data_IF_699224240043
#
_entry.id   IF_699224240043
#
_cell.length_a   1.000
_cell.length_b   1.000
_cell.length_c   1.000
_cell.angle_alpha   90.00
_cell.angle_beta   90.00
_cell.angle_gamma   90.00
#
_symmetry.space_group_name_H-M   'P 1'
#
loop_
_entity.id
_entity.type
_entity.pdbx_description
1 polymer ?
#
# COMPACT_ATOMS: atom_id res chain seq x y z
N UNK A 1 14.72 10.18 3.51
CA UNK A 1 13.73 8.64 3.59
C UNK A 1 12.15 9.21 3.95
N UNK A 2 11.35 8.77 3.64
CA UNK A 2 9.86 9.50 3.58
C UNK A 2 9.17 8.71 4.86
N UNK A 3 10.05 8.46 5.85
CA UNK A 3 9.15 7.59 7.23
C UNK A 3 7.62 8.60 7.11
N UNK A 4 6.71 7.32 7.32
CA UNK A 4 5.13 7.76 7.45
C UNK A 4 5.16 8.77 8.75
N UNK A 5 3.94 9.68 8.73
CA UNK A 5 4.12 11.27 9.73
C UNK A 5 4.89 11.44 9.79
N UNK A 6 6.71 11.54 9.48
CA UNK A 6 7.39 11.96 9.99
C UNK A 6 8.34 12.84 8.92
N UNK A 7 8.11 12.38 7.68
CA UNK A 7 8.45 12.87 6.50
C UNK A 7 9.98 12.37 6.34
N UNK A 8 10.98 13.02 5.64
CA UNK A 8 12.44 13.09 5.70
C UNK A 8 12.99 13.62 6.39
N UNK A 9 13.52 12.60 7.56
CA UNK A 9 13.88 12.49 8.75
C UNK A 9 15.72 12.25 8.93
N UNK A 10 16.14 12.06 7.50
CA UNK A 10 17.50 11.65 7.07
C UNK A 10 17.97 10.10 7.66
N UNK A 11 19.14 9.92 7.11
CA UNK A 11 19.13 8.20 7.27
C UNK A 11 20.00 7.59 8.64
N UNK A 12 20.46 8.45 9.61
CA UNK A 12 20.47 7.80 10.70
C UNK A 12 19.47 8.01 11.57
N UNK A 13 18.56 9.02 11.71
CA UNK A 13 17.18 8.60 12.12
C UNK A 13 16.49 7.33 11.74
N UNK A 14 16.21 7.55 10.72
CA UNK A 14 15.47 5.87 10.14
C UNK A 14 15.94 4.81 10.44
N UNK A 15 17.35 4.68 11.05
CA UNK A 15 17.98 3.47 11.82
C UNK A 15 16.80 2.88 12.57
N UNK A 16 16.03 3.09 13.49
CA UNK A 16 15.36 2.55 14.46
C UNK A 16 14.50 1.67 13.86
N UNK A 17 13.71 1.85 12.44
CA UNK A 17 12.66 1.69 11.90
C UNK A 17 13.16 0.57 10.81
N UNK A 18 14.77 0.63 10.34
CA UNK A 18 15.17 -0.35 9.73
C UNK A 18 15.69 -1.51 10.48
N UNK A 19 16.72 -1.33 11.77
CA UNK A 19 16.77 -2.38 12.82
C UNK A 19 15.26 -3.19 12.96
N UNK A 20 14.25 -2.71 13.26
CA UNK A 20 12.63 -3.27 13.54
C UNK A 20 12.45 -3.93 12.25
N UNK A 21 12.55 -3.77 10.90
CA UNK A 21 12.33 -4.46 10.09
C UNK A 21 13.47 -5.37 9.70
N UNK A 22 14.60 -5.50 10.32
CA UNK A 22 15.42 -6.46 10.11
C UNK A 22 15.12 -7.40 11.11
N UNK A 23 14.85 -7.04 12.72
CA UNK A 23 14.25 -7.67 13.85
C UNK A 23 12.95 -8.66 12.99
N UNK A 24 12.11 -7.86 12.29
CA UNK A 24 10.65 -8.81 12.29
C UNK A 24 10.97 -9.62 10.79
N UNK A 25 12.03 -9.55 10.05
CA UNK A 25 12.45 -10.79 8.94
C UNK A 25 12.57 -12.21 9.60
N UNK A 26 13.83 -11.46 10.90
CA UNK A 26 14.60 -12.98 11.54
C UNK A 26 13.49 -13.87 12.36
N UNK A 27 12.35 -13.05 12.94
CA UNK A 27 11.37 -13.57 13.68
C UNK A 27 10.86 -14.65 12.90
N UNK A 28 10.08 -13.50 12.04
CA UNK A 28 8.91 -14.90 11.37
C UNK A 28 9.17 -15.18 10.32
N UNK A 29 10.29 -15.12 9.37
CA UNK A 29 10.83 -16.10 8.31
C UNK A 29 12.42 -16.86 8.13
N UNK A 30 13.38 -16.01 9.48
CA UNK A 30 14.43 -16.79 9.84
C UNK A 30 15.50 -16.04 9.17
N UNK A 31 15.32 -15.29 8.12
CA UNK A 31 16.10 -14.21 7.38
C UNK A 31 16.85 -13.36 8.00
N UNK A 32 18.42 -13.11 8.15
CA UNK A 32 19.48 -12.27 8.32
C UNK A 32 19.15 -11.25 7.54
N UNK A 33 18.81 -9.86 8.21
CA UNK A 33 19.39 -8.82 7.79
C UNK A 33 20.47 -7.77 8.17
N UNK A 34 20.98 -7.07 6.75
CA UNK A 34 21.78 -6.13 6.96
C UNK A 34 21.41 -5.11 7.04
N UNK A 35 20.59 -3.74 7.57
CA UNK A 35 20.12 -2.77 7.32
C UNK A 35 21.61 -1.62 7.05
N UNK A 36 20.89 -1.27 6.13
CA UNK A 36 21.89 -0.15 5.62
C UNK A 36 21.18 1.44 5.36
N UNK A 37 21.64 2.21 5.86
CA UNK A 37 20.90 3.80 5.91
C UNK A 37 21.78 4.42 4.38
N UNK A 38 21.29 4.41 3.37
CA UNK A 38 22.07 5.16 2.50
C UNK A 38 21.82 6.63 2.36
N UNK A 39 23.14 7.43 2.96
CA UNK A 39 22.30 8.80 2.80
C UNK A 39 22.96 9.45 1.24
N UNK A 40 21.99 9.33 0.58
CA UNK A 40 21.87 9.63 -0.80
C UNK A 40 20.50 10.27 -1.60
N UNK A 41 20.25 11.68 -2.05
CA UNK A 41 18.89 11.99 -2.55
C UNK A 41 18.52 11.92 -4.02
N UNK A 42 20.17 11.76 -4.63
CA UNK A 42 20.22 11.59 -6.15
C UNK A 42 19.78 10.20 -6.57
N UNK A 43 18.65 9.73 -6.94
CA UNK A 43 18.28 8.52 -7.46
C UNK A 43 19.53 7.52 -8.30
N UNK A 44 20.02 8.17 -9.38
CA UNK A 44 20.94 7.75 -10.16
C UNK A 44 22.48 7.26 -9.20
N UNK A 45 22.67 8.05 -8.49
CA UNK A 45 23.99 7.60 -7.09
C UNK A 45 22.98 6.72 -6.17
N UNK A 46 22.08 6.75 -5.57
CA UNK A 46 21.16 5.82 -4.92
C UNK A 46 21.44 4.29 -5.51
N UNK A 47 20.71 4.32 -6.62
CA UNK A 47 21.01 2.89 -7.76
C UNK A 47 22.48 2.51 -7.60
N UNK A 48 23.48 3.65 -7.85
CA UNK A 48 24.49 2.86 -7.99
C UNK A 48 25.56 2.10 -6.39
N UNK A 49 24.84 3.31 -5.76
CA UNK A 49 25.56 2.42 -4.14
C UNK A 49 24.83 0.99 -3.94
N UNK A 50 23.56 1.04 -4.14
CA UNK A 50 22.93 -0.36 -4.08
C UNK A 50 23.45 -1.45 -5.18
N UNK A 51 24.03 -1.26 -5.98
CA UNK A 51 24.70 -2.09 -6.60
C UNK A 51 25.89 -2.61 -6.63
N UNK A 52 26.62 -1.35 -5.88
CA UNK A 52 28.02 -1.74 -5.50
C UNK A 52 27.98 -3.12 -3.96
N UNK A 53 26.73 -2.98 -3.61
CA UNK A 53 27.14 -3.77 -2.87
C UNK A 53 25.86 -5.39 -2.64
N UNK A 54 25.25 -4.99 -3.58
CA UNK A 54 24.11 -5.96 -4.40
C UNK A 54 25.02 -7.15 -4.13
N UNK A 55 26.29 -8.03 -4.76
CA UNK A 55 27.06 -8.94 -4.70
C UNK A 55 27.10 -9.67 -3.35
N UNK A 56 26.71 -8.93 -2.25
CA UNK A 56 26.70 -9.72 -0.93
C UNK A 56 25.34 -10.21 -0.27
N UNK A 57 24.18 -9.78 -1.49
CA UNK A 57 22.90 -10.09 -0.82
C UNK A 57 22.39 -11.04 -1.50
N UNK A 58 21.58 -12.17 -0.95
CA UNK A 58 20.57 -12.93 -1.73
C UNK A 58 19.03 -12.26 -2.33
N UNK A 59 18.71 -10.64 -1.67
CA UNK A 59 17.64 -9.90 -2.07
C UNK A 59 17.98 -8.55 -1.37
N UNK A 60 16.94 -7.55 -2.12
CA UNK A 60 16.78 -6.25 -1.60
C UNK A 60 15.88 -5.87 -1.00
N UNK A 61 15.07 -5.60 -0.27
CA UNK A 61 14.20 -4.59 0.66
C UNK A 61 14.44 -3.17 0.23
N UNK A 62 13.83 -2.03 -0.62
CA UNK A 62 13.64 -0.50 -0.37
C UNK A 62 12.66 -0.79 0.94
N UNK A 63 13.09 0.87 1.90
CA UNK A 63 12.05 1.13 2.18
C UNK A 63 12.32 2.42 2.68
N UNK A 64 10.98 3.00 2.74
CA UNK A 64 11.19 4.84 3.55
C UNK A 64 11.27 5.73 2.14
N UNK A 65 11.62 5.17 0.41
CA UNK A 65 11.64 6.00 -0.57
C UNK A 65 10.44 6.70 -1.03
N UNK A 66 10.35 7.91 -0.91
CA UNK A 66 9.23 8.76 -1.46
C UNK A 66 8.68 8.40 -2.55
N UNK A 67 7.55 8.77 -3.34
CA UNK A 67 7.01 8.59 -4.67
C UNK A 67 7.08 10.43 -5.19
N UNK A 68 8.03 10.12 -6.54
CA UNK A 68 7.71 8.81 -7.89
C UNK A 68 9.17 8.91 -7.81
N UNK A 69 10.43 9.06 -7.11
CA UNK A 69 11.55 8.37 -7.21
C UNK A 69 11.30 7.02 -6.70
N UNK A 70 10.94 6.30 -5.52
CA UNK A 70 11.01 4.90 -5.49
C UNK A 70 10.44 3.93 -6.74
N UNK A 71 9.51 4.35 -7.34
CA UNK A 71 8.89 4.19 -8.74
C UNK A 71 10.44 3.50 -10.23
N UNK A 72 11.21 4.56 -10.05
CA UNK A 72 12.18 4.39 -11.01
C UNK A 72 13.20 3.89 -10.44
N UNK A 73 13.75 3.99 -8.98
CA UNK A 73 14.64 3.03 -8.15
C UNK A 73 14.36 1.71 -7.95
N UNK A 74 13.23 1.32 -8.05
CA UNK A 74 12.67 0.26 -7.92
C UNK A 74 13.00 -0.90 -9.08
N UNK A 75 12.48 -0.22 -10.29
CA UNK A 75 12.21 -0.68 -11.45
C UNK A 75 13.99 -0.89 -12.24
N UNK A 76 14.56 0.28 -12.55
CA UNK A 76 15.95 -0.01 -12.66
C UNK A 76 16.66 -1.02 -11.56
N UNK A 77 16.54 -1.06 -10.28
CA UNK A 77 17.44 -2.16 -9.49
C UNK A 77 16.59 -3.46 -10.23
N UNK A 78 15.40 -3.86 -10.45
CA UNK A 78 14.96 -5.30 -11.09
C UNK A 78 15.41 -4.96 -11.98
N UNK A 79 15.53 -4.13 -12.91
CA UNK A 79 16.01 -4.83 -14.27
C UNK A 79 17.77 -5.12 -14.33
N UNK A 80 18.20 -4.04 -13.21
CA UNK A 80 19.74 -4.36 -13.20
C UNK A 80 20.69 -5.07 -12.67
N UNK A 81 19.63 -6.07 -11.51
CA UNK A 81 20.25 -7.19 -10.36
C UNK A 81 19.60 -8.44 -10.97
N UNK A 82 20.44 -9.55 -10.64
CA UNK A 82 19.89 -11.10 -10.21
C UNK A 82 19.24 -11.12 -9.50
N UNK A 83 19.24 -10.55 -8.71
CA UNK A 83 18.67 -11.04 -7.02
C UNK A 83 16.78 -10.26 -7.09
N UNK A 84 16.13 -10.40 -6.04
CA UNK A 84 15.05 -9.86 -5.78
C UNK A 84 15.10 -8.75 -5.11
N UNK A 85 14.41 -8.05 -5.65
CA UNK A 85 14.11 -6.22 -5.18
C UNK A 85 12.67 -6.29 -4.90
N UNK A 86 12.57 -5.67 -3.66
CA UNK A 86 10.75 -5.03 -3.50
C UNK A 86 10.91 -4.04 -2.37
N UNK A 87 9.90 -2.73 -2.66
CA UNK A 87 9.96 -1.61 -2.46
C UNK A 87 8.64 -2.01 -1.14
N UNK A 88 8.37 -2.45 0.28
CA UNK A 88 7.61 -2.67 1.42
C UNK A 88 6.31 -1.78 1.07
N UNK A 89 6.88 -0.72 0.86
CA UNK A 89 5.50 0.16 1.13
C UNK A 89 4.67 0.54 -0.15
N UNK A 90 5.55 -0.08 -1.22
CA UNK A 90 4.42 -0.28 -2.29
C UNK A 90 3.82 -1.43 -2.30
N UNK A 91 4.07 -2.67 -1.92
CA UNK A 91 3.99 -4.05 -2.53
C UNK A 91 3.55 -4.62 -1.37
N UNK A 92 4.30 -4.70 0.03
CA UNK A 92 3.88 -5.14 1.14
C UNK A 92 2.56 -4.67 1.53
N UNK A 93 2.40 -3.55 1.53
CA UNK A 93 1.15 -2.90 1.64
C UNK A 93 -0.32 -3.41 0.87
N UNK A 94 0.13 -3.67 -0.31
CA UNK A 94 -0.59 -3.90 -1.84
C UNK A 94 -0.80 -5.55 -1.12
N UNK A 95 -0.26 -6.25 -1.19
CA UNK A 95 -0.06 -8.02 -0.70
C UNK A 95 -1.53 -8.13 0.02
N UNK A 96 -1.04 -7.73 1.45
CA UNK A 96 -1.75 -7.66 2.74
C UNK A 96 -2.89 -6.87 2.77
N UNK A 97 -3.23 -5.75 2.06
CA UNK A 97 -4.60 -4.98 1.96
C UNK A 97 -5.38 -5.92 1.09
N UNK A 98 -4.82 -6.62 -0.07
CA UNK A 98 -5.68 -7.76 -0.97
C UNK A 98 -5.94 -8.69 -0.41
N UNK A 99 -5.08 -9.63 0.77
CA UNK A 99 -5.80 -10.52 1.34
C UNK A 99 -6.81 -10.18 2.42
N UNK A 100 -6.66 -9.35 2.87
CA UNK A 100 -8.04 -8.68 3.70
C UNK A 100 -8.89 -8.01 2.67
N UNK A 101 -8.63 -7.42 1.43
CA UNK A 101 -10.15 -7.35 0.70
C UNK A 101 -10.55 -8.59 0.45
N UNK A 102 -10.13 -9.71 -0.17
CA UNK A 102 -10.62 -10.98 -0.54
C UNK A 102 -11.66 -11.62 0.41
N UNK A 103 -10.80 -11.17 2.20
CA UNK A 103 -11.40 -11.60 3.22
C UNK A 103 -12.74 -11.41 3.69
N UNK A 104 -12.71 -10.03 3.46
CA UNK A 104 -13.69 -9.44 3.81
C UNK A 104 -14.69 -9.03 2.85
N UNK A 105 -14.84 -9.40 1.21
CA UNK A 105 -15.70 -9.34 0.52
C UNK A 105 -17.03 -10.80 0.61
N UNK A 106 -15.66 -11.92 0.74
CA UNK A 106 -16.36 -13.24 1.36
C UNK A 106 -17.32 -12.98 2.44
N UNK A 107 -16.98 -12.36 3.36
CA UNK A 107 -17.77 -12.29 4.79
C UNK A 107 -19.10 -11.37 4.26
N UNK A 108 -18.88 -10.52 3.53
CA UNK A 108 -19.79 -9.39 2.80
C UNK A 108 -20.46 -9.90 1.99
N UNK A 109 -20.15 -11.19 1.28
CA UNK A 109 -20.73 -11.96 0.56
C UNK A 109 -20.97 -11.04 -1.01
N UNK A 110 -19.81 -10.49 -1.30
CA UNK A 110 -19.51 -9.75 -2.40
C UNK A 110 -18.45 -10.22 -3.25
N UNK A 111 -18.70 -10.22 -4.19
CA UNK A 111 -17.89 -9.97 -5.83
C UNK A 111 -17.02 -8.80 -6.15
N UNK A 112 -16.03 -9.22 -6.33
CA UNK A 112 -14.22 -7.99 -6.69
C UNK A 112 -14.88 -7.29 -7.63
N UNK A 113 -15.21 -8.02 -8.76
CA UNK A 113 -15.47 -7.27 -10.11
C UNK A 113 -16.77 -6.38 -9.75
N UNK A 114 -17.44 -6.82 -9.01
CA UNK A 114 -18.87 -5.81 -8.62
C UNK A 114 -19.35 -4.39 -7.68
N UNK A 115 -17.94 -4.43 -7.18
CA UNK A 115 -17.67 -3.72 -6.10
C UNK A 115 -17.23 -2.45 -6.66
N UNK A 116 -17.83 -1.41 -5.68
CA UNK A 116 -17.21 0.18 -6.04
C UNK A 116 -16.38 0.81 -4.95
N UNK A 117 -15.23 0.95 -5.28
CA UNK A 117 -14.27 1.10 -4.56
C UNK A 117 -13.71 2.71 -4.75
N UNK A 118 -13.80 3.14 -3.11
CA UNK A 118 -13.11 4.30 -3.13
C UNK A 118 -11.73 4.28 -2.53
N UNK A 119 -10.98 4.82 -3.16
CA UNK A 119 -9.13 5.01 -2.43
C UNK A 119 -8.33 6.53 -2.43
N UNK A 120 -8.55 6.55 -1.09
CA UNK A 120 -7.91 8.28 -0.97
C UNK A 120 -6.98 7.85 -0.52
N UNK A 121 -6.05 8.80 -1.19
CA UNK A 121 -4.44 8.88 -1.46
C UNK A 121 -4.23 8.20 -2.63
N UNK A 122 -3.05 9.03 -3.38
CA UNK A 122 -2.62 8.58 -4.71
C UNK A 122 -1.09 8.40 -4.60
N UNK A 123 -0.59 7.98 -3.70
CA UNK A 123 1.17 7.71 -3.37
C UNK A 123 1.31 6.53 -3.92
N UNK A 124 2.26 5.85 -3.78
CA UNK A 124 3.42 4.79 -4.23
C UNK A 124 2.20 3.78 -3.57
N UNK A 125 1.96 3.28 -1.95
CA UNK A 125 0.94 2.23 -1.42
C UNK A 125 -0.44 2.33 -2.21
N UNK A 126 -1.81 3.77 -2.74
CA UNK A 126 -2.57 3.60 -2.87
C UNK A 126 -2.43 2.90 -4.20
N UNK A 127 -1.41 3.56 -4.94
CA UNK A 127 -1.50 3.08 -6.56
C UNK A 127 -1.10 1.47 -6.82
N UNK A 128 -0.21 0.95 -5.93
CA UNK A 128 -0.29 -0.40 -5.33
C UNK A 128 -1.12 -1.43 -5.31
N UNK A 129 -1.57 -0.82 -3.85
CA UNK A 129 -2.85 -1.27 -3.53
C UNK A 129 -3.80 -2.05 -5.07
N UNK A 130 -4.33 -0.43 -5.56
CA UNK A 130 -5.57 -0.50 -6.34
C UNK A 130 -5.23 -1.04 -7.51
N UNK A 131 -3.61 -1.21 -7.83
CA UNK A 131 -3.23 -2.14 -8.95
C UNK A 131 -3.60 -3.59 -8.73
N UNK A 132 -3.18 -4.14 -7.57
CA UNK A 132 -3.24 -5.68 -7.50
C UNK A 132 -4.51 -5.82 -7.23
N UNK A 133 -5.72 -4.91 -6.41
CA UNK A 133 -6.98 -5.10 -6.73
C UNK A 133 -7.31 -5.44 -8.22
N UNK A 134 -7.19 -4.97 -8.92
CA UNK A 134 -7.82 -5.06 -10.46
C UNK A 134 -6.92 -5.93 -11.01
N UNK A 135 -6.03 -6.25 -10.63
CA UNK A 135 -4.99 -7.72 -11.20
C UNK A 135 -5.64 -8.60 -10.47
N UNK A 136 -6.96 -8.76 -9.19
CA UNK A 136 -7.41 -9.75 -8.68
C UNK A 136 -8.99 -9.80 -8.96
N UNK A 137 -9.78 -8.98 -10.05
CA UNK A 137 -10.53 -8.61 -11.00
C UNK A 137 -11.26 -7.79 -10.30
N UNK A 138 -11.24 -6.32 -9.89
CA UNK A 138 -11.74 -5.20 -9.57
C UNK A 138 -11.81 -4.65 -10.93
N UNK A 139 -13.28 -4.03 -11.65
CA UNK A 139 -13.18 -3.33 -12.28
C UNK A 139 -12.53 -1.65 -12.25
N UNK A 140 -11.61 -1.37 -13.15
CA UNK A 140 -11.51 -0.04 -13.31
C UNK A 140 -12.07 0.98 -13.29
N UNK A 141 -13.17 0.83 -13.94
CA UNK A 141 -14.21 1.80 -13.39
C UNK A 141 -15.48 1.77 -12.53
N UNK A 142 -14.94 0.99 -11.57
CA UNK A 142 -15.41 0.93 -10.16
C UNK A 142 -14.43 1.34 -9.01
N UNK A 143 -13.87 1.73 -9.90
CA UNK A 143 -12.67 2.91 -8.56
C UNK A 143 -12.47 3.96 -8.74
N UNK A 144 -12.72 4.71 -7.75
CA UNK A 144 -12.52 6.38 -7.92
C UNK A 144 -11.11 6.67 -6.65
N UNK A 145 -10.09 6.94 -7.21
CA UNK A 145 -9.33 7.13 -6.98
C UNK A 145 -8.96 9.13 -6.55
N UNK A 146 -8.71 9.16 -4.99
CA UNK A 146 -8.47 10.25 -4.42
C UNK A 146 -7.10 11.51 -4.24
N UNK A 147 -6.70 12.33 -4.35
CA UNK A 147 -5.71 12.92 -3.95
C UNK A 147 -5.92 14.29 -3.23
N UNK A 148 -5.29 14.73 -2.97
CA UNK A 148 -5.45 16.33 -1.75
C UNK A 148 -6.14 17.43 -2.20
N UNK A 149 -6.12 17.37 -3.67
CA UNK A 149 -7.58 17.84 -4.86
C UNK A 149 -8.64 17.20 -4.87
N UNK A 150 -9.23 16.42 -4.05
CA UNK A 150 -10.26 15.46 -4.77
C UNK A 150 -9.89 14.64 -5.85
N UNK A 151 -10.87 13.73 -6.63
CA UNK A 151 -11.44 12.64 -7.53
C UNK A 151 -10.17 13.10 -8.32
N UNK A 152 -9.69 11.88 -8.61
CA UNK A 152 -8.72 12.47 -10.20
C UNK A 152 -9.06 11.82 -11.58
N UNK A 153 -9.88 13.08 -11.88
CA UNK A 153 -10.08 13.03 -13.33
C UNK A 153 -9.45 13.14 -14.60
N UNK A 154 -9.79 12.75 -15.51
CA UNK A 154 -9.05 13.05 -16.84
C UNK A 154 -8.65 14.46 -17.57
N UNK A 155 -9.65 15.06 -17.48
CA UNK A 155 -8.99 16.17 -17.60
C UNK A 155 -8.06 17.45 -16.54
N UNK A 156 -7.60 16.44 -15.69
CA UNK A 156 -6.85 17.61 -14.64
C UNK A 156 -5.13 17.77 -14.91
N UNK A 157 -4.94 18.53 -15.48
CA UNK A 157 -3.43 18.98 -15.78
C UNK A 157 -2.16 18.41 -15.08
N UNK A 158 -1.20 18.07 -15.56
CA UNK A 158 0.34 17.54 -15.31
C UNK A 158 -0.09 16.14 -14.10
N UNK A 159 -1.04 15.61 -14.24
CA UNK A 159 -1.18 13.65 -13.82
C UNK A 159 0.24 13.20 -14.28
N UNK A 160 0.38 12.55 -13.23
CA UNK A 160 1.64 11.61 -13.09
C UNK A 160 0.79 10.42 -13.94
N UNK A 161 1.75 9.64 -14.59
CA UNK A 161 1.49 8.32 -15.17
C UNK A 161 0.51 7.36 -14.35
N UNK A 162 0.56 7.18 -13.41
CA UNK A 162 0.13 6.37 -12.10
C UNK A 162 -0.92 7.19 -12.08
N UNK A 163 -1.26 8.30 -11.67
CA UNK A 163 -2.61 9.04 -11.52
C UNK A 163 -3.47 9.40 -13.07
N UNK A 164 -2.72 9.24 -14.21
CA UNK A 164 -3.44 9.22 -15.24
C UNK A 164 -4.36 7.34 -15.53
N UNK A 165 -3.57 6.62 -14.87
CA UNK A 165 -4.01 5.33 -15.05
C UNK A 165 -5.62 4.99 -14.53
N UNK A 166 -5.10 5.60 -13.15
CA UNK A 166 -6.45 5.99 -12.28
C UNK A 166 -7.59 7.08 -12.32
N UNK A 167 -7.53 7.71 -13.74
CA UNK A 167 -8.21 9.25 -13.69
C UNK A 167 -9.72 8.39 -14.19
N UNK A 168 -10.88 8.95 -13.56
CA UNK A 168 -11.99 8.80 -14.28
C UNK A 168 -12.50 9.96 -15.25
N UNK A 169 -13.43 9.99 -16.51
CA UNK A 169 -14.11 10.46 -16.66
C UNK A 169 -15.38 11.56 -15.96
N UNK A 170 -15.67 10.79 -14.69
CA UNK A 170 -16.86 11.07 -13.79
C UNK A 170 -16.53 12.94 -13.72
N UNK A 171 -17.65 13.40 -13.90
CA UNK A 171 -17.36 14.97 -13.75
C UNK A 171 -19.03 15.56 -12.42
N UNK A 172 -19.23 14.35 -12.23
CA UNK A 172 -20.58 14.59 -10.90
C UNK A 172 -19.77 14.26 -9.46
N UNK A 173 -18.61 13.95 -9.44
CA UNK A 173 -17.84 14.06 -8.04
C UNK A 173 -16.92 13.77 -8.07
N UNK A 174 -16.56 15.07 -6.93
CA UNK A 174 -15.59 15.87 -7.11
C UNK A 174 -14.84 15.46 -5.51
N UNK A 175 -15.55 14.87 -4.29
CA UNK A 175 -15.15 14.57 -3.04
C UNK A 175 -14.88 13.59 -2.75
N UNK A 176 -14.34 13.53 -1.34
CA UNK A 176 -14.63 12.03 -0.75
C UNK A 176 -16.31 12.06 -0.23
N UNK A 177 -16.68 12.92 0.12
CA UNK A 177 -18.25 13.24 0.92
C UNK A 177 -19.10 12.52 -0.47
N UNK A 178 -18.62 13.04 -1.97
CA UNK A 178 -19.50 13.18 -2.66
C UNK A 178 -19.27 11.05 -3.26
N UNK A 179 -17.65 10.76 -3.50
CA UNK A 179 -17.09 9.93 -3.73
C UNK A 179 -17.39 8.39 -3.21
N UNK A 180 -17.59 8.67 -2.04
CA UNK A 180 -18.13 7.23 -1.09
C UNK A 180 -19.39 7.20 -0.51
N UNK A 181 -20.16 8.18 -1.32
CA UNK A 181 -22.03 7.48 -1.57
C UNK A 181 -21.51 6.12 -1.89
N UNK A 182 -22.71 5.06 -1.61
CA UNK A 182 -22.86 3.75 -1.73
C UNK A 182 -21.88 2.94 -2.19
N UNK A 183 -20.60 3.70 -1.51
CA UNK A 183 -19.23 2.49 -2.39
C UNK A 183 -19.07 1.08 -1.38
N UNK A 184 -18.66 0.24 -1.69
CA UNK A 184 -18.97 -1.13 -1.49
C UNK A 184 -17.53 -0.97 -0.39
N UNK A 185 -16.56 -0.36 -0.80
CA UNK A 185 -14.85 -0.14 0.17
C UNK A 185 -14.22 1.00 -0.14
N UNK A 186 -13.84 1.24 1.22
CA UNK A 186 -13.24 2.59 1.19
C UNK A 186 -11.59 2.00 1.57
N UNK A 187 -10.65 2.22 0.76
CA UNK A 187 -9.19 1.84 1.13
C UNK A 187 -8.80 3.46 1.54
N UNK A 188 -8.54 3.47 2.35
CA UNK A 188 -7.61 5.10 3.21
C UNK A 188 -6.32 5.03 3.05
N UNK A 189 -5.27 5.40 2.55
CA UNK A 189 -3.78 5.29 2.44
C UNK A 189 -3.48 7.21 2.20
N UNK A 190 -4.12 8.03 3.77
CA UNK A 190 -3.80 9.46 2.94
C UNK A 190 -3.33 9.74 4.33
N UNK A 191 -4.19 10.60 4.91
CA UNK A 191 -4.59 11.35 6.38
C UNK A 191 -4.97 11.00 7.53
N UNK A 192 -5.10 10.76 8.61
CA UNK A 192 -6.07 10.50 9.45
C UNK A 192 -6.97 11.79 9.36
N UNK A 193 -8.28 11.07 9.88
CA UNK A 193 -9.72 11.52 10.45
C UNK A 193 -10.49 12.65 9.56
N UNK A 194 -10.09 11.59 7.91
CA UNK A 194 -10.71 12.48 7.40
C UNK A 194 -11.94 11.47 6.44
N UNK A 195 -12.26 10.59 7.07
CA UNK A 195 -13.49 9.57 6.78
C UNK A 195 -14.85 9.45 7.99
N UNK A 196 -15.86 10.53 7.69
CA UNK A 196 -16.58 10.74 9.09
C UNK A 196 -17.67 9.47 9.37
N UNK A 197 -18.32 9.49 10.47
CA UNK A 197 -19.65 8.36 10.69
C UNK A 197 -20.76 8.54 9.34
N UNK A 198 -20.74 9.89 9.26
CA UNK A 198 -22.18 10.32 8.18
C UNK A 198 -21.23 9.71 6.97
N UNK A 199 -20.15 9.61 6.49
CA UNK A 199 -20.10 9.48 5.27
C UNK A 199 -19.85 7.74 5.26
N UNK A 200 -19.85 6.96 6.78
CA UNK A 200 -19.83 5.23 6.69
C UNK A 200 -21.40 5.07 6.46
N UNK A 201 -21.94 5.46 7.41
CA UNK A 201 -23.20 5.28 6.61
C UNK A 201 -23.88 5.85 5.67
N UNK A 202 -23.11 6.90 4.88
CA UNK A 202 -23.58 6.64 3.18
C UNK A 202 -23.08 5.93 2.23
N UNK A 203 -22.30 4.54 2.92
CA UNK A 203 -22.06 3.44 2.40
C UNK A 203 -22.51 2.76 1.89
N UNK A 204 -22.25 1.62 0.65
CA UNK A 204 -23.30 0.20 0.62
C UNK A 204 -23.37 -0.39 1.96
N UNK A 205 -24.55 -1.23 2.26
CA UNK A 205 -24.86 -2.29 2.57
C UNK A 205 -23.31 -3.23 3.11
N UNK A 206 -23.15 -3.75 4.62
CA UNK A 206 -21.83 -4.69 4.60
C UNK A 206 -20.77 -3.95 4.08
N UNK A 207 -20.35 -2.21 4.49
CA UNK A 207 -19.27 -1.58 3.65
C UNK A 207 -17.82 -1.86 4.55
N UNK A 208 -16.40 -2.33 3.75
CA UNK A 208 -15.36 -2.52 3.98
C UNK A 208 -14.65 -1.23 4.18
N UNK A 209 -14.34 -0.85 5.43
CA UNK A 209 -13.57 0.03 5.61
C UNK A 209 -11.86 -0.01 5.73
N UNK A 210 -11.19 0.10 5.20
CA UNK A 210 -9.59 -0.30 5.66
C UNK A 210 -9.22 1.60 5.70
N UNK A 211 -9.05 1.81 6.85
CA UNK A 211 -7.84 2.98 7.74
C UNK A 211 -6.66 2.56 7.78
N UNK A 212 -5.97 2.92 7.04
CA UNK A 212 -4.13 2.27 6.86
C UNK A 212 -3.26 3.79 7.47
N UNK A 213 -4.14 4.80 7.31
CA UNK A 213 -2.92 6.02 7.41
C UNK A 213 -2.49 5.29 9.07
N UNK A 214 -0.61 6.27 9.04
CA UNK A 214 -0.55 6.22 10.57
C UNK A 214 -0.06 7.32 10.64
N UNK A 215 0.44 7.93 12.02
CA UNK A 215 -0.21 7.05 13.35
C UNK A 215 -1.75 7.14 13.24
N UNK A 216 -2.33 8.19 12.60
CA UNK A 216 -3.97 8.18 12.88
C UNK A 216 -4.56 7.84 12.05
N UNK A 217 -5.88 6.83 11.56
CA UNK A 217 -6.13 6.48 11.07
C UNK A 217 -7.26 7.30 10.61
N UNK A 218 -7.68 7.11 9.02
CA UNK A 218 -8.87 8.37 8.57
C UNK A 218 -10.09 8.62 9.25
N UNK A 219 -10.64 7.43 10.01
CA UNK A 219 -11.38 7.18 11.35
C UNK A 219 -11.19 6.18 11.83
N UNK A 220 -11.41 6.61 13.83
CA UNK A 220 -11.71 5.63 14.61
C UNK A 220 -12.27 4.61 14.55
N UNK A 221 -11.10 3.41 14.89
CA UNK A 221 -12.19 1.72 14.84
C UNK A 221 -13.72 1.98 15.80
N UNK A 222 -13.14 2.80 16.59
CA UNK A 222 -14.90 3.31 17.32
C UNK A 222 -15.92 3.95 16.61
N UNK A 223 -15.78 5.20 16.06
CA UNK A 223 -16.35 6.05 15.40
C UNK A 223 -16.79 4.79 14.15
N UNK A 224 -16.10 4.31 13.49
CA UNK A 224 -16.78 3.68 12.39
C UNK A 224 -17.68 2.26 12.87
N UNK A 225 -17.43 1.60 14.00
CA UNK A 225 -18.34 0.37 14.84
C UNK A 225 -19.50 1.45 15.21
N UNK A 226 -19.38 2.43 15.82
CA UNK A 226 -20.81 3.38 16.18
C UNK A 226 -21.63 4.31 14.77
N UNK A 227 -21.05 4.74 13.64
CA UNK A 227 -21.67 4.98 12.35
C UNK A 227 -22.41 3.63 12.10
N UNK A 228 -22.02 2.37 12.11
CA UNK A 228 -22.90 1.06 11.21
C UNK A 228 -22.42 -0.68 12.14
N UNK A 229 -23.30 -1.27 12.59
CA UNK A 229 -22.64 -2.41 13.21
C UNK A 229 -22.01 -3.08 12.38
N UNK A 230 -22.53 -3.34 10.73
CA UNK A 230 -22.53 -3.87 9.84
C UNK A 230 -21.09 -3.60 8.61
N UNK A 231 -20.76 -3.13 9.62
CA UNK A 231 -19.19 -2.03 8.94
C UNK A 231 -17.50 -3.25 9.07
N UNK A 232 -17.36 -3.79 8.45
CA UNK A 232 -16.16 -4.77 8.11
C UNK A 232 -14.53 -3.42 8.02
N UNK A 233 -14.37 -3.12 9.45
CA UNK A 233 -13.34 -2.28 10.19
C UNK A 233 -11.56 -3.41 10.34
N UNK A 234 -10.86 -2.71 9.32
CA UNK A 234 -9.50 -2.92 9.67
C UNK A 234 -8.71 -1.15 9.59
N UNK A 235 -7.13 -2.03 10.21
CA UNK A 235 -6.76 -0.47 10.61
C UNK A 235 -5.46 -1.04 9.85
N UNK A 236 -4.19 -0.65 9.99
CA UNK A 236 -3.00 -1.26 10.10
C UNK A 236 -2.18 -1.11 11.26
N UNK A 237 -2.83 -0.74 12.45
CA UNK A 237 -2.72 -0.83 13.84
C UNK A 237 -2.79 -2.03 14.67
N UNK A 238 -1.65 -2.42 15.28
CA UNK A 238 -1.89 -4.28 16.13
C UNK A 238 -2.37 -4.09 17.17
N UNK A 239 -2.97 -2.66 17.74
CA UNK A 239 -3.90 -2.40 19.08
C UNK A 239 -5.17 -2.53 18.66
N UNK A 240 -6.18 -2.49 17.27
CA UNK A 240 -7.28 -2.81 16.88
C UNK A 240 -7.26 -3.76 16.22
N UNK A 241 -8.73 -4.34 16.33
CA UNK A 241 -9.13 -6.03 15.72
C UNK A 241 -8.79 -5.63 14.05
N UNK A 242 -8.57 -6.71 13.09
CA UNK A 242 -8.31 -7.40 11.69
C UNK A 242 -7.13 -6.01 11.32
N UNK A 243 -6.21 -6.04 11.91
CA UNK A 243 -5.18 -5.57 11.95
C UNK A 243 -4.49 -5.78 9.82
N UNK A 244 -4.31 -4.89 9.17
CA UNK A 244 -3.61 -5.37 8.28
C UNK A 244 -2.50 -4.21 7.81
N UNK A 245 -1.30 -4.92 8.17
CA UNK A 245 -0.18 -4.31 8.49
C UNK A 245 1.08 -5.11 7.16
N UNK A 246 1.82 -4.73 6.29
CA UNK A 246 3.11 -5.27 5.77
C UNK A 246 3.58 -6.51 6.53
N UNK A 247 4.07 -6.11 8.06
CA UNK A 247 4.99 -7.43 8.42
C UNK A 247 4.18 -8.51 8.56
N UNK A 248 3.21 -8.82 8.17
CA UNK A 248 2.79 -9.96 7.70
C UNK A 248 2.55 -11.08 6.41
N UNK A 249 3.40 -9.44 5.73
CA UNK A 249 3.61 -9.77 4.15
C UNK A 249 5.51 -10.17 3.73
N UNK A 250 5.90 -9.10 3.89
CA UNK A 250 7.11 -9.36 3.45
C UNK A 250 7.85 -10.08 4.31
N UNK A 251 8.53 -10.38 5.55
CA UNK A 251 8.89 -11.32 5.46
C UNK A 251 9.26 -12.79 4.56
N UNK A 252 7.73 -13.31 4.16
CA UNK A 252 7.27 -14.61 4.08
C UNK A 252 7.60 -14.41 2.38
N UNK A 253 7.21 -13.22 1.88
CA UNK A 253 7.73 -13.61 0.17
C UNK A 253 8.77 -13.31 0.10
N UNK A 254 9.74 -12.88 0.80
CA UNK A 254 11.16 -12.89 0.80
C UNK A 254 11.29 -14.06 1.06
N UNK A 255 11.02 -14.68 1.90
CA UNK A 255 11.73 -16.22 2.34
C UNK A 255 11.40 -16.77 0.86
N UNK A 256 10.65 -17.04 0.42
CA UNK A 256 10.06 -17.84 -0.58
C UNK A 256 10.67 -17.91 -1.83
N UNK A 257 11.00 -16.22 -2.28
CA UNK A 257 11.88 -15.75 -3.08
C UNK A 257 13.33 -16.09 -2.99
N UNK A 258 13.98 -16.32 -1.75
CA UNK A 258 15.40 -16.33 -1.68
C UNK A 258 15.67 -17.96 -1.21
N UNK A 259 14.33 -19.04 -0.91
CA UNK A 259 14.50 -20.41 -0.97
C UNK A 259 14.37 -21.00 -2.39
N UNK A 260 14.06 -20.52 -2.99
CA UNK A 260 13.64 -20.84 -4.72
C UNK A 260 14.51 -20.11 -5.33
N UNK A 261 15.60 -19.30 -5.07
CA UNK A 261 16.72 -18.17 -5.56
C UNK A 261 16.01 -17.57 -6.98
N UNK A 262 14.64 -17.01 -6.63
CA UNK A 262 13.77 -16.18 -7.77
C UNK A 262 14.58 -15.19 -7.81
N UNK A 263 14.85 -14.60 -9.28
CA UNK A 263 15.52 -13.69 -9.55
C UNK A 263 14.33 -12.35 -9.35
N UNK A 264 13.38 -12.46 -9.76
CA UNK A 264 12.47 -11.06 -8.81
C UNK A 264 11.46 -11.59 -8.73
N UNK A 265 10.93 -10.93 -7.26
CA UNK A 265 9.19 -10.75 -6.98
C UNK A 265 8.36 -10.15 -7.85
N UNK A 266 7.60 -11.41 -8.68
CA UNK A 266 6.28 -10.92 -9.80
C UNK A 266 5.02 -10.85 -9.45
N UNK A 267 4.14 -10.47 -9.95
CA UNK A 267 2.81 -10.27 -10.01
C UNK A 267 1.87 -11.52 -8.96
N UNK A 268 2.30 -12.80 -9.98
CA UNK A 268 2.34 -14.28 -9.62
C UNK A 268 2.61 -14.22 -7.87
N UNK A 269 3.66 -14.68 -7.63
CA UNK A 269 4.03 -14.14 -6.49
C UNK A 269 3.58 -13.49 -5.44
N UNK A 270 2.80 -12.37 -5.48
CA UNK A 270 2.38 -11.35 -4.61
C UNK A 270 0.85 -11.80 -4.79
N UNK A 271 0.49 -12.47 -5.97
CA UNK A 271 -1.14 -12.71 -5.47
C UNK A 271 -1.27 -14.23 -4.88
N UNK A 272 -0.19 -14.93 -5.17
CA UNK A 272 -0.29 -16.11 -4.27
C UNK A 272 0.33 -15.99 -2.95
N UNK A 273 0.28 -15.08 -2.24
CA UNK A 273 0.78 -15.02 -1.07
C UNK A 273 -0.42 -14.02 -0.28
N UNK A 274 -1.42 -14.35 -0.61
CA UNK A 274 -2.82 -13.43 0.12
C UNK A 274 -3.87 -14.55 0.36
N UNK A 275 -3.27 -15.71 0.28
CA UNK A 275 -3.70 -16.75 0.88
C UNK A 275 -3.28 -16.90 2.39
#
# INVERSE_FOLDING_TARGET
PAVLGLGDIGALSGKPVMEGKGLLFKIYAGIDVFDIEVNEKDPEKFIQAVKAIAPTFGGINLEDIKAPECFEIENRLKEELDIPVMHDDQHGTAIISSAGLLNALEVAGKKIENVRIVVNGAGASATSCTKLYVALGARKENILMLDSKGVITSDRPNLTESKKFFATDRRDVHTLEEAIKGADVFLGLSKGNVLTQDMVRSMADHPIVFALANPTPEISYEDAMAARPDVLMATGRSDFPNQINNVIGFPYIFRGALDTQAKAINEEMKIAQKV
#
